data_IF_742111752934
#
_entry.id   IF_742111752934
#
_cell.length_a   1.000
_cell.length_b   1.000
_cell.length_c   1.000
_cell.angle_alpha   90.00
_cell.angle_beta   90.00
_cell.angle_gamma   90.00
#
_symmetry.space_group_name_H-M   'P 1'
#
loop_
_entity.id
_entity.type
_entity.pdbx_description
1 polymer ?
#
# COMPACT_ATOMS: atom_id res chain seq x y z
N UNK A 1 -3.17 19.80 30.32
CA UNK A 1 -2.20 18.71 30.28
C UNK A 1 -2.50 17.70 29.69
N UNK A 2 -1.69 17.34 28.67
CA UNK A 2 -1.91 16.06 28.13
C UNK A 2 -1.39 14.82 28.66
N UNK A 3 -2.46 14.27 29.06
CA UNK A 3 -2.16 12.80 29.88
C UNK A 3 -0.97 11.45 29.31
N UNK A 4 -0.47 11.16 29.96
CA UNK A 4 0.65 10.32 29.66
C UNK A 4 0.23 9.26 28.44
N UNK A 5 -0.70 8.65 28.70
CA UNK A 5 -2.04 7.78 27.84
C UNK A 5 -2.02 8.52 26.63
N UNK A 6 -2.42 9.24 26.40
CA UNK A 6 -2.72 10.05 24.75
C UNK A 6 -0.96 10.36 23.86
N UNK A 7 -0.35 9.96 24.71
CA UNK A 7 1.22 9.92 23.58
C UNK A 7 1.36 8.68 23.25
N UNK A 8 1.01 7.74 24.17
CA UNK A 8 1.32 6.51 23.41
C UNK A 8 -0.22 5.52 22.71
N UNK A 9 -1.27 6.47 22.29
CA UNK A 9 -1.85 6.22 21.29
C UNK A 9 -1.26 6.87 20.32
N UNK A 10 -0.98 8.17 20.36
CA UNK A 10 -0.49 8.87 19.33
C UNK A 10 0.98 7.99 18.47
N UNK A 11 1.61 7.26 19.41
CA UNK A 11 2.94 6.90 18.99
C UNK A 11 2.59 5.56 17.99
N UNK A 12 1.68 5.21 18.88
CA UNK A 12 0.89 3.71 18.07
C UNK A 12 0.78 3.69 16.74
N UNK A 13 -0.17 5.28 16.43
CA UNK A 13 -0.89 5.61 15.04
C UNK A 13 0.36 5.76 14.10
N UNK A 14 1.26 6.54 14.75
CA UNK A 14 2.46 6.76 13.83
C UNK A 14 3.64 5.34 12.88
N UNK A 15 3.78 4.55 14.32
CA UNK A 15 3.95 3.26 13.39
C UNK A 15 3.57 2.82 12.87
N UNK A 16 1.67 2.60 12.84
CA UNK A 16 1.34 2.09 12.13
C UNK A 16 1.19 2.32 10.51
N UNK A 17 1.12 3.82 10.61
CA UNK A 17 1.06 4.88 9.68
C UNK A 17 2.54 4.66 8.52
N UNK A 18 3.91 4.24 9.52
CA UNK A 18 4.91 3.85 8.41
C UNK A 18 4.83 2.34 8.71
N UNK A 19 4.28 1.81 8.82
CA UNK A 19 4.30 0.62 8.15
C UNK A 19 3.31 0.38 6.97
N UNK A 20 2.30 1.05 6.46
CA UNK A 20 1.77 1.25 5.48
C UNK A 20 2.44 1.55 4.41
N UNK A 21 3.18 2.49 4.71
CA UNK A 21 4.24 3.22 3.71
C UNK A 21 4.98 2.28 3.32
N UNK A 22 5.71 1.35 4.27
CA UNK A 22 6.54 0.48 3.90
C UNK A 22 5.99 -0.28 2.66
N UNK A 23 4.73 -1.16 3.07
CA UNK A 23 3.83 -2.20 2.49
C UNK A 23 3.28 -1.47 0.69
N UNK A 24 3.69 -0.42 0.70
CA UNK A 24 2.97 0.64 -0.46
C UNK A 24 4.18 0.63 -1.27
N UNK A 25 5.09 0.84 -0.80
CA UNK A 25 6.81 0.73 -1.52
C UNK A 25 6.78 -0.42 -2.14
N UNK A 26 6.92 -1.05 -1.19
CA UNK A 26 6.92 -2.42 -1.36
C UNK A 26 6.31 -3.16 -3.20
N UNK A 27 4.98 -3.26 -2.83
CA UNK A 27 3.92 -3.21 -3.95
C UNK A 27 4.41 -2.44 -5.25
N UNK A 28 4.70 -1.10 -5.36
CA UNK A 28 4.96 -0.08 -6.27
C UNK A 28 6.66 -0.83 -6.82
N UNK A 29 7.39 -1.16 -5.95
CA UNK A 29 8.45 -1.73 -6.69
C UNK A 29 7.85 -3.12 -7.35
N UNK A 30 7.26 -3.89 -6.68
CA UNK A 30 6.93 -4.85 -7.29
C UNK A 30 5.85 -4.68 -8.56
N UNK A 31 5.42 -3.83 -8.79
CA UNK A 31 4.83 -3.10 -10.23
C UNK A 31 5.42 -2.82 -11.02
N UNK A 32 6.37 -2.10 -10.64
CA UNK A 32 7.54 -1.20 -11.63
C UNK A 32 8.42 -2.33 -12.51
N UNK A 33 8.89 -3.04 -11.35
CA UNK A 33 9.75 -4.19 -11.46
C UNK A 33 9.40 -5.55 -12.73
N UNK A 34 8.07 -5.73 -12.35
CA UNK A 34 7.41 -6.93 -13.57
C UNK A 34 6.90 -5.77 -14.67
N UNK A 35 6.88 -7.07 -15.69
CA UNK A 35 5.77 -6.86 -16.93
C UNK A 35 4.49 -6.73 -16.46
N UNK A 36 3.73 -6.29 -17.29
CA UNK A 36 2.26 -6.44 -17.20
C UNK A 36 1.20 -6.53 -18.83
N UNK A 37 0.67 -7.21 -19.01
CA UNK A 37 0.00 -7.24 -20.03
C UNK A 37 -0.53 -6.13 -20.46
N UNK A 38 -0.83 -5.31 -21.18
CA UNK A 38 -1.60 -4.13 -22.08
C UNK A 38 -1.21 -2.72 -21.25
N UNK A 39 -2.42 -2.04 -19.96
CA UNK A 39 -2.42 -1.40 -19.58
C UNK A 39 -2.58 -1.71 -17.64
N UNK A 40 -2.19 -2.67 -17.58
CA UNK A 40 -2.42 -3.35 -15.79
C UNK A 40 -1.65 -2.95 -15.35
N UNK A 41 -0.61 -2.88 -15.80
CA UNK A 41 0.32 -2.01 -15.13
C UNK A 41 0.22 -0.82 -14.55
N UNK A 42 -0.73 0.24 -15.79
CA UNK A 42 -0.88 1.45 -15.11
C UNK A 42 -1.87 1.51 -14.25
N UNK A 43 -3.09 0.71 -14.11
CA UNK A 43 -4.13 0.11 -13.45
C UNK A 43 -3.71 0.07 -11.91
N UNK A 44 -3.11 -1.11 -12.07
CA UNK A 44 -2.22 -1.37 -10.37
C UNK A 44 -1.41 -0.25 -10.04
N UNK A 45 -0.36 0.96 -10.61
CA UNK A 45 0.25 1.54 -10.01
C UNK A 45 -0.59 3.10 -9.71
N UNK A 46 -2.17 3.12 -10.12
CA UNK A 46 -3.04 3.83 -9.93
C UNK A 46 -3.52 3.59 -8.67
N UNK A 47 -4.06 2.50 -8.64
CA UNK A 47 -4.50 1.46 -7.49
C UNK A 47 -4.13 1.68 -6.51
N UNK A 48 -2.76 1.70 -6.97
CA UNK A 48 -2.05 1.59 -5.33
C UNK A 48 -1.24 2.80 -4.74
N UNK A 49 -1.21 3.98 -5.69
CA UNK A 49 -1.42 5.25 -5.25
C UNK A 49 -2.39 5.73 -5.01
N UNK A 50 -3.03 5.80 -5.02
CA UNK A 50 -4.51 6.41 -4.92
C UNK A 50 -5.12 5.79 -3.82
N UNK A 51 -4.93 4.54 -3.40
CA UNK A 51 -4.89 3.50 -1.72
C UNK A 51 -3.95 4.03 -0.79
N UNK A 52 -3.03 4.72 -1.11
CA UNK A 52 -2.36 5.30 0.21
C UNK A 52 -2.67 6.52 0.68
N UNK A 53 -3.55 7.48 -0.03
CA UNK A 53 -4.33 8.33 0.25
C UNK A 53 -5.16 8.20 1.18
N UNK A 54 -5.69 6.74 1.60
CA UNK A 54 -6.59 6.59 2.82
C UNK A 54 -5.92 5.34 2.88
N UNK A 55 -5.37 5.86 4.25
CA UNK A 55 -4.88 4.62 5.17
C UNK A 55 -5.47 3.50 5.32
N UNK A 56 -6.33 3.70 5.71
CA UNK A 56 -7.56 2.25 5.97
C UNK A 56 -7.18 1.26 4.50
N UNK A 57 -7.29 1.89 3.49
CA UNK A 57 -7.61 1.74 1.78
C UNK A 57 -6.54 0.77 1.74
N UNK A 58 -5.50 0.87 2.35
CA UNK A 58 -3.90 0.57 1.75
C UNK A 58 -3.79 -0.79 1.72
N UNK A 59 -4.66 -1.29 2.59
CA UNK A 59 -4.40 -2.67 3.05
C UNK A 59 -5.28 -3.36 2.21
N UNK A 60 -6.17 -3.16 1.80
CA UNK A 60 -7.27 -3.51 1.20
C UNK A 60 -6.39 -3.32 -0.58
N UNK A 61 -5.96 -2.48 -0.98
CA UNK A 61 -5.21 -2.29 -2.30
C UNK A 61 -4.26 -3.24 -2.55
N UNK A 62 -3.86 -4.02 -1.47
CA UNK A 62 -2.44 -4.05 -1.10
C UNK A 62 -2.54 -5.67 -1.74
N UNK A 63 -3.66 -6.61 -0.62
CA UNK A 63 -4.23 -7.35 -0.71
C UNK A 63 -4.89 -7.49 -1.86
N UNK A 64 -5.91 -6.81 -2.85
CA UNK A 64 -5.96 -6.53 -4.36
C UNK A 64 -5.31 -7.03 -5.24
N UNK A 65 -4.13 -6.71 -5.20
CA UNK A 65 -2.67 -6.72 -5.93
C UNK A 65 -1.86 -7.56 -5.60
N UNK A 66 -1.81 -8.34 -4.45
CA UNK A 66 -1.56 -9.70 -4.34
C UNK A 66 -2.06 -11.07 -4.71
N UNK A 67 -3.46 -10.56 -4.30
CA UNK A 67 -4.47 -11.98 -4.66
C UNK A 67 -4.99 -11.81 -6.93
N UNK A 68 -5.06 -10.20 -7.18
CA UNK A 68 -5.38 -10.16 -8.72
C UNK A 68 -4.22 -9.76 -9.61
N UNK A 69 -3.52 -8.83 -8.87
CA UNK A 69 -2.84 -8.58 -9.90
C UNK A 69 -1.72 -9.03 -9.94
N UNK A 70 -0.99 -9.41 -8.90
CA UNK A 70 0.43 -10.69 -8.95
C UNK A 70 -0.17 -11.75 -10.35
N UNK A 71 -1.23 -12.05 -10.80
CA UNK A 71 -1.60 -13.16 -11.76
C UNK A 71 -1.66 -12.30 -13.10
N UNK A 72 -1.51 -10.92 -12.82
CA UNK A 72 -1.67 -10.29 -14.09
C UNK A 72 -0.51 -9.86 -15.05
N UNK A 73 0.90 -10.42 -13.99
CA UNK A 73 2.17 -10.23 -14.38
C UNK A 73 2.71 -11.22 -15.73
N UNK A 74 3.00 -10.59 -16.98
CA UNK A 74 3.59 -11.46 -17.83
C UNK A 74 4.69 -11.27 -17.16
N UNK A 75 6.05 -12.01 -16.86
CA UNK A 75 7.38 -12.36 -16.78
C UNK A 75 8.63 -12.15 -17.53
#
# INVERSE_FOLDING_TARGET
MVTKNNRIHYNFLILLYFIGIVFSIFSLVDILKNKFENNDKLIWVIVVMASNFLFLFNLVANILYYKIGRKQKIQ
#
